data_IF_056738766972
#
_entry.id   IF_056738766972
#
_cell.length_a   1.000
_cell.length_b   1.000
_cell.length_c   1.000
_cell.angle_alpha   90.00
_cell.angle_beta   90.00
_cell.angle_gamma   90.00
#
_symmetry.space_group_name_H-M   'P 1'
#
loop_
_entity.id
_entity.type
_entity.pdbx_description
1 polymer ?
#
# COMPACT_ATOMS: atom_id res chain seq x y z
N UNK A 1 22.27 -4.97 -21.78
CA UNK A 1 22.63 -6.04 -21.44
C UNK A 1 22.06 -6.42 -20.20
N UNK A 2 22.33 -5.26 -19.00
CA UNK A 2 22.32 -5.31 -17.72
C UNK A 2 21.06 -6.03 -16.60
N UNK A 3 19.96 -5.43 -17.34
CA UNK A 3 18.62 -5.68 -17.15
C UNK A 3 18.04 -7.22 -17.09
N UNK A 4 18.79 -8.49 -17.91
CA UNK A 4 17.99 -9.84 -17.84
C UNK A 4 18.33 -10.93 -16.61
N UNK A 5 19.35 -10.23 -15.76
CA UNK A 5 19.62 -10.58 -14.45
C UNK A 5 18.66 -10.39 -13.43
N UNK A 6 17.14 -9.71 -13.33
CA UNK A 6 16.14 -9.29 -12.75
C UNK A 6 15.10 -10.40 -12.68
N UNK A 7 15.11 -11.02 -13.98
CA UNK A 7 13.90 -12.31 -13.92
C UNK A 7 14.72 -13.35 -13.06
N UNK A 8 16.04 -13.29 -12.84
CA UNK A 8 16.63 -14.52 -11.67
C UNK A 8 16.35 -14.08 -10.20
N UNK A 9 15.86 -12.99 -10.24
CA UNK A 9 15.75 -12.52 -8.63
C UNK A 9 14.78 -13.68 -7.71
N UNK A 10 15.54 -14.33 -6.84
CA UNK A 10 14.96 -15.34 -5.73
C UNK A 10 13.40 -14.92 -5.41
N UNK A 11 12.33 -15.14 -5.79
CA UNK A 11 11.17 -14.75 -5.63
C UNK A 11 10.15 -14.96 -6.12
N UNK A 12 10.71 -14.66 -7.71
CA UNK A 12 9.79 -15.29 -8.37
C UNK A 12 9.42 -17.14 -8.89
N UNK A 13 8.40 -17.60 -9.09
CA UNK A 13 7.68 -19.14 -8.98
C UNK A 13 8.53 -19.67 -10.53
N UNK A 14 9.06 -18.64 -11.41
CA UNK A 14 9.53 -18.74 -13.15
C UNK A 14 10.62 -19.59 -13.17
N UNK A 15 11.08 -20.14 -12.58
CA UNK A 15 12.98 -20.70 -12.08
C UNK A 15 12.02 -22.30 -12.56
N UNK A 16 11.21 -22.75 -11.43
CA UNK A 16 10.74 -23.90 -11.46
C UNK A 16 10.25 -24.23 -12.87
N UNK A 17 9.37 -23.55 -13.63
CA UNK A 17 9.02 -23.81 -15.27
C UNK A 17 9.53 -23.53 -16.16
N UNK A 18 10.68 -23.05 -15.90
CA UNK A 18 11.86 -22.61 -16.36
C UNK A 18 12.78 -24.12 -16.68
N UNK A 19 13.06 -24.30 -15.49
CA UNK A 19 13.67 -26.28 -15.45
C UNK A 19 12.85 -26.76 -16.07
N UNK A 20 11.46 -26.94 -15.99
CA UNK A 20 10.69 -28.10 -16.40
C UNK A 20 10.38 -27.88 -17.77
N UNK A 21 10.13 -26.75 -18.85
CA UNK A 21 10.44 -26.56 -20.08
C UNK A 21 12.27 -27.37 -20.59
N UNK A 22 12.81 -26.72 -20.29
CA UNK A 22 13.92 -27.34 -19.93
C UNK A 22 14.51 -28.52 -20.63
N UNK A 23 13.70 -29.16 -18.86
CA UNK A 23 13.52 -30.82 -19.20
C UNK A 23 13.10 -31.04 -20.14
N UNK A 24 11.52 -30.45 -20.10
CA UNK A 24 10.86 -31.28 -21.19
C UNK A 24 11.59 -31.12 -22.79
N UNK A 25 12.06 -30.07 -23.11
CA UNK A 25 12.63 -29.92 -24.31
C UNK A 25 14.17 -30.93 -24.52
N UNK A 26 14.80 -31.10 -23.58
CA UNK A 26 15.71 -32.32 -23.80
C UNK A 26 15.03 -34.08 -23.96
N UNK A 27 14.03 -34.30 -23.07
CA UNK A 27 13.27 -35.66 -23.57
C UNK A 27 12.46 -35.73 -24.68
N UNK A 28 12.04 -34.47 -24.96
CA UNK A 28 11.75 -34.51 -26.82
C UNK A 28 12.60 -34.36 -27.59
N UNK A 29 14.10 -33.58 -27.89
CA UNK A 29 15.08 -33.83 -28.66
C UNK A 29 15.46 -35.11 -28.38
N UNK A 30 15.41 -35.78 -27.42
CA UNK A 30 15.77 -37.47 -27.10
C UNK A 30 14.99 -38.47 -28.31
N UNK A 31 13.75 -38.04 -27.88
CA UNK A 31 12.84 -38.56 -28.49
C UNK A 31 12.58 -38.72 -30.00
N UNK A 32 12.77 -37.31 -30.73
CA UNK A 32 13.08 -37.16 -31.78
C UNK A 32 14.35 -38.15 -32.26
N UNK A 33 15.64 -38.27 -31.78
CA UNK A 33 16.80 -38.29 -32.01
C UNK A 33 16.52 -39.82 -32.27
N UNK A 34 16.03 -40.51 -31.16
CA UNK A 34 15.69 -42.00 -31.57
C UNK A 34 14.93 -42.51 -32.80
N UNK A 35 13.51 -42.19 -32.88
CA UNK A 35 12.70 -41.73 -34.14
C UNK A 35 13.85 -41.82 -35.63
N UNK A 36 14.76 -40.98 -35.35
CA UNK A 36 15.21 -40.23 -36.77
C UNK A 36 16.39 -41.86 -36.93
N UNK A 37 16.91 -42.35 -35.88
CA UNK A 37 17.78 -42.96 -36.11
C UNK A 37 17.64 -44.64 -36.34
N UNK A 38 16.12 -44.99 -35.83
CA UNK A 38 14.96 -45.56 -36.48
C UNK A 38 14.93 -45.82 -37.45
N UNK A 39 14.65 -44.50 -38.58
CA UNK A 39 13.78 -44.54 -39.38
C UNK A 39 15.56 -44.47 -40.79
N UNK A 40 16.46 -43.64 -40.25
CA UNK A 40 17.46 -44.12 -40.92
C UNK A 40 18.13 -45.76 -41.11
N UNK A 41 17.41 -46.56 -40.00
CA UNK A 41 17.80 -47.75 -40.10
C UNK A 41 17.10 -48.80 -40.66
N UNK A 42 15.91 -48.55 -41.32
CA UNK A 42 14.67 -49.46 -41.51
C UNK A 42 14.47 -48.94 -42.46
N UNK A 43 14.96 -47.67 -43.57
CA UNK A 43 13.88 -47.18 -44.45
C UNK A 43 15.18 -46.96 -45.50
N UNK A 44 14.94 -47.23 -46.52
CA UNK A 44 15.90 -47.21 -47.54
C UNK A 44 15.50 -45.65 -47.80
N UNK A 45 15.76 -44.58 -47.59
CA UNK A 45 16.10 -43.29 -48.13
C UNK A 45 16.47 -43.02 -49.48
N UNK A 46 15.99 -42.33 -50.13
CA UNK A 46 16.35 -41.49 -51.97
C UNK A 46 17.50 -41.43 -52.00
N UNK A 47 18.45 -41.44 -52.67
CA UNK A 47 18.99 -40.52 -53.05
C UNK A 47 19.32 -39.12 -52.72
N UNK A 48 18.64 -38.26 -52.80
CA UNK A 48 18.35 -36.66 -52.41
C UNK A 48 18.82 -36.43 -51.26
N UNK A 49 18.70 -37.56 -50.18
CA UNK A 49 18.97 -37.22 -48.94
C UNK A 49 20.37 -37.21 -48.37
N UNK A 50 21.33 -37.75 -49.37
CA UNK A 50 22.46 -37.77 -49.39
C UNK A 50 23.29 -36.68 -49.71
N UNK A 51 22.66 -35.86 -50.38
CA UNK A 51 23.42 -34.35 -50.78
C UNK A 51 22.95 -33.46 -49.34
N UNK A 52 21.50 -33.24 -49.28
CA UNK A 52 20.49 -32.93 -48.43
C UNK A 52 20.88 -32.91 -46.80
N UNK A 53 21.51 -34.23 -46.64
CA UNK A 53 21.96 -34.26 -45.31
C UNK A 53 23.92 -34.32 -45.71
N UNK A 54 24.60 -33.89 -46.08
CA UNK A 54 25.67 -33.69 -46.25
C UNK A 54 26.24 -34.79 -45.99
N UNK A 55 26.09 -36.03 -46.66
CA UNK A 55 27.02 -37.77 -46.10
C UNK A 55 27.90 -37.25 -46.76
N UNK A 56 28.20 -36.48 -47.79
CA UNK A 56 29.56 -37.06 -48.11
C UNK A 56 30.93 -36.40 -47.76
N UNK A 57 30.52 -35.57 -46.66
CA UNK A 57 31.45 -35.02 -45.35
C UNK A 57 31.86 -36.22 -44.46
N UNK A 58 32.78 -35.81 -43.61
CA UNK A 58 33.28 -36.74 -42.96
C UNK A 58 32.04 -36.60 -41.57
N UNK A 59 31.51 -37.30 -41.18
CA UNK A 59 30.65 -37.27 -39.76
C UNK A 59 31.21 -36.25 -38.95
N UNK A 60 32.34 -36.13 -38.26
CA UNK A 60 32.96 -34.67 -37.22
C UNK A 60 32.77 -33.44 -38.07
N UNK A 61 32.87 -33.60 -39.39
CA UNK A 61 32.86 -32.26 -40.42
C UNK A 61 31.50 -31.85 -40.24
N UNK A 62 30.65 -32.66 -40.92
CA UNK A 62 28.82 -32.53 -40.72
C UNK A 62 28.45 -32.35 -39.52
N UNK A 63 28.87 -32.46 -38.76
CA UNK A 63 28.22 -32.47 -37.30
C UNK A 63 28.95 -30.76 -36.78
N UNK A 64 30.17 -30.60 -36.97
CA UNK A 64 30.58 -29.35 -36.49
C UNK A 64 29.48 -28.28 -37.42
N UNK A 65 29.75 -28.32 -38.47
CA UNK A 65 28.94 -27.72 -39.57
C UNK A 65 27.40 -27.46 -39.30
N UNK A 66 26.32 -28.49 -39.20
CA UNK A 66 25.70 -28.89 -38.56
C UNK A 66 24.62 -27.76 -37.48
N UNK A 67 25.67 -28.36 -36.33
CA UNK A 67 25.92 -27.74 -34.96
C UNK A 67 26.03 -26.06 -34.72
N UNK A 68 26.95 -26.11 -35.65
CA UNK A 68 27.33 -24.42 -35.45
C UNK A 68 26.25 -23.29 -36.38
N UNK A 69 25.66 -24.10 -38.01
CA UNK A 69 24.50 -22.95 -38.06
C UNK A 69 23.05 -23.47 -37.33
N UNK A 70 23.14 -24.42 -36.63
CA UNK A 70 21.83 -24.54 -35.62
C UNK A 70 22.23 -23.85 -34.18
N UNK A 71 23.25 -23.68 -33.75
CA UNK A 71 23.69 -22.73 -32.67
C UNK A 71 23.30 -20.92 -33.48
N UNK A 72 23.76 -20.63 -34.39
CA UNK A 72 23.88 -19.39 -34.99
C UNK A 72 22.16 -18.94 -35.00
N UNK A 73 21.04 -20.05 -35.91
CA UNK A 73 20.34 -19.65 -35.99
C UNK A 73 18.85 -19.66 -34.72
N UNK A 74 19.57 -19.99 -33.45
CA UNK A 74 19.16 -20.04 -32.46
C UNK A 74 19.79 -18.83 -31.76
N UNK A 75 20.68 -18.64 -32.00
CA UNK A 75 21.42 -17.55 -31.01
C UNK A 75 20.26 -16.28 -31.74
N UNK A 76 20.19 -16.03 -32.75
CA UNK A 76 19.56 -15.20 -34.01
C UNK A 76 18.01 -14.75 -33.78
N UNK A 77 17.31 -16.09 -33.47
CA UNK A 77 16.15 -16.18 -33.07
C UNK A 77 15.91 -15.85 -31.81
N UNK A 78 16.32 -16.53 -30.59
CA UNK A 78 16.50 -15.85 -29.29
C UNK A 78 16.46 -14.15 -28.98
N UNK A 79 17.60 -13.21 -29.81
CA UNK A 79 17.79 -11.89 -30.10
C UNK A 79 16.82 -11.56 -30.45
N UNK A 80 16.22 -11.98 -31.25
CA UNK A 80 15.29 -11.38 -32.47
C UNK A 80 13.80 -11.09 -31.58
N UNK A 81 13.87 -12.09 -31.30
CA UNK A 81 12.43 -12.60 -30.58
C UNK A 81 12.44 -12.22 -28.86
N UNK A 82 13.71 -11.98 -28.38
CA UNK A 82 13.41 -11.08 -27.01
C UNK A 82 12.85 -9.44 -27.62
N UNK A 83 13.34 -9.24 -28.77
CA UNK A 83 13.36 -7.73 -29.19
C UNK A 83 12.64 -7.27 -29.55
N UNK A 84 11.87 -8.40 -30.50
CA UNK A 84 10.20 -8.09 -30.55
C UNK A 84 9.06 -8.76 -29.39
N UNK A 85 9.48 -9.20 -28.73
CA UNK A 85 8.20 -9.89 -27.23
C UNK A 85 8.37 -8.78 -26.30
N UNK A 86 9.62 -7.58 -26.43
CA UNK A 86 10.11 -6.99 -25.37
C UNK A 86 9.76 -4.99 -25.31
N UNK A 87 9.96 -5.11 -26.91
CA UNK A 87 9.79 -4.06 -28.08
C UNK A 87 8.69 -3.03 -27.47
N UNK A 88 7.48 -3.89 -27.20
CA UNK A 88 6.47 -3.14 -26.91
C UNK A 88 6.06 -2.61 -25.28
N UNK A 89 6.95 -2.94 -24.16
CA UNK A 89 6.93 -2.97 -23.16
C UNK A 89 7.84 -2.12 -22.57
N UNK A 90 9.13 -1.56 -23.34
CA UNK A 90 10.33 -0.57 -23.36
C UNK A 90 9.76 0.36 -24.09
N UNK A 91 9.31 1.37 -24.95
CA UNK A 91 8.43 2.02 -25.41
C UNK A 91 7.13 2.56 -24.68
N UNK A 92 6.70 2.66 -23.54
CA UNK A 92 5.81 2.98 -23.01
C UNK A 92 6.45 4.07 -21.88
N UNK A 93 6.24 5.48 -21.57
CA UNK A 93 6.30 5.65 -20.28
C UNK A 93 6.68 5.23 -18.77
N UNK A 94 5.63 4.19 -19.14
CA UNK A 94 5.53 3.49 -17.65
C UNK A 94 6.66 2.07 -17.59
N UNK A 95 7.61 2.08 -17.02
CA UNK A 95 8.82 0.51 -17.07
C UNK A 95 7.92 -0.14 -16.58
N UNK A 96 7.77 -1.55 -17.79
CA UNK A 96 7.37 -2.98 -16.92
C UNK A 96 7.53 -3.44 -15.67
N UNK A 97 8.63 -2.89 -14.92
CA UNK A 97 9.14 -3.17 -13.84
C UNK A 97 8.73 -2.19 -12.94
N UNK A 98 8.11 -1.26 -13.08
CA UNK A 98 7.11 -0.30 -12.14
C UNK A 98 6.14 -0.57 -12.01
N UNK A 99 5.47 -1.63 -13.12
CA UNK A 99 4.12 -2.17 -13.01
C UNK A 99 3.65 -3.10 -12.51
N UNK A 100 4.91 -4.45 -12.84
CA UNK A 100 5.06 -5.52 -11.36
C UNK A 100 5.53 -5.17 -10.19
N UNK A 101 6.43 -4.26 -9.99
CA UNK A 101 6.38 -4.04 -8.58
C UNK A 101 5.27 -3.06 -8.09
N UNK A 102 4.25 -2.54 -8.46
CA UNK A 102 3.23 -2.21 -8.04
C UNK A 102 2.32 -2.93 -7.77
N UNK A 103 2.62 -3.82 -8.60
CA UNK A 103 1.14 -5.22 -8.76
C UNK A 103 1.76 -6.39 -7.30
N UNK A 104 2.92 -6.08 -7.00
CA UNK A 104 3.85 -7.09 -5.95
C UNK A 104 4.27 -5.89 -4.44
N UNK A 105 3.78 -4.91 -4.94
CA UNK A 105 4.37 -3.68 -3.35
C UNK A 105 2.82 -3.79 -2.90
N UNK A 106 3.31 -4.03 -1.09
CA UNK A 106 1.69 -3.63 -0.38
C UNK A 106 1.21 -1.94 -0.44
N UNK A 107 -0.03 -2.64 -0.83
CA UNK A 107 -0.42 -0.71 -1.36
C UNK A 107 -0.42 0.20 0.05
N UNK A 108 0.64 0.68 -0.19
CA UNK A 108 0.56 1.74 1.43
C UNK A 108 -0.58 2.31 1.63
N UNK A 109 -1.47 2.16 2.73
CA UNK A 109 -2.41 1.99 2.91
C UNK A 109 -2.65 3.84 3.53
N UNK A 110 -3.02 4.73 2.95
CA UNK A 110 -2.93 5.94 3.53
C UNK A 110 -3.77 6.27 4.78
N UNK A 111 -2.68 6.46 6.44
CA UNK A 111 -3.11 7.07 7.30
C UNK A 111 -4.08 8.32 7.32
N UNK A 112 -5.01 8.35 7.99
CA UNK A 112 -5.93 9.26 8.19
C UNK A 112 -6.05 9.79 9.39
N UNK A 113 -6.33 11.12 10.10
CA UNK A 113 -6.04 11.08 11.33
C UNK A 113 -7.54 12.39 11.44
N UNK A 114 -8.33 11.83 12.24
CA UNK A 114 -9.96 12.47 12.18
C UNK A 114 -10.46 13.07 13.78
N UNK A 115 -10.33 14.32 13.49
CA UNK A 115 -10.84 15.36 14.40
C UNK A 115 -12.45 15.18 14.79
N UNK A 116 -12.96 15.11 15.30
CA UNK A 116 -14.87 14.71 15.36
C UNK A 116 -15.18 14.82 16.79
N UNK A 117 -16.85 15.27 16.28
CA UNK A 117 -17.04 14.58 17.94
C UNK A 117 -17.61 12.94 18.30
N UNK A 118 -18.48 12.61 19.22
CA UNK A 118 -18.33 11.19 19.58
C UNK A 118 -18.92 10.18 18.45
N UNK A 119 -20.34 10.87 17.96
CA UNK A 119 -21.14 10.58 17.14
C UNK A 119 -20.36 10.57 15.64
N UNK A 120 -20.05 11.60 15.39
CA UNK A 120 -19.38 12.06 14.00
C UNK A 120 -18.20 10.85 13.79
N UNK A 121 -17.59 10.46 14.68
CA UNK A 121 -16.00 10.27 14.49
C UNK A 121 -16.35 8.25 14.51
N UNK A 122 -17.96 7.87 15.11
CA UNK A 122 -18.14 6.30 15.14
C UNK A 122 -19.18 6.20 13.75
N UNK A 123 -19.47 7.56 12.93
CA UNK A 123 -20.07 7.44 11.77
C UNK A 123 -18.55 7.18 10.93
N UNK A 124 -17.38 8.19 10.86
CA UNK A 124 -16.73 7.93 9.97
C UNK A 124 -16.00 6.35 9.70
N UNK A 125 -15.80 6.17 11.34
CA UNK A 125 -14.80 4.90 11.73
C UNK A 125 -15.66 3.62 11.19
N UNK A 126 -16.75 3.83 11.03
CA UNK A 126 -17.85 2.81 9.99
C UNK A 126 -17.15 2.21 8.66
N UNK A 127 -17.05 3.36 8.00
CA UNK A 127 -16.64 3.07 6.98
C UNK A 127 -15.07 2.24 6.59
N UNK A 128 -14.12 2.57 7.58
CA UNK A 128 -12.53 1.85 7.93
C UNK A 128 -12.78 0.38 7.34
N UNK A 129 -13.73 -0.39 7.22
CA UNK A 129 -13.95 -1.64 6.62
C UNK A 129 -14.11 -1.75 5.28
N UNK A 130 -14.47 -0.57 4.57
CA UNK A 130 -15.03 -0.41 3.25
C UNK A 130 -14.23 0.44 2.42
N UNK A 131 -13.13 1.04 3.31
CA UNK A 131 -12.24 1.56 2.82
C UNK A 131 -10.63 1.14 2.60
N UNK A 132 -9.58 1.14 1.74
CA UNK A 132 -8.58 0.89 1.74
C UNK A 132 -7.34 1.79 2.76
N UNK A 133 -8.16 2.55 3.95
CA UNK A 133 -7.53 3.85 4.84
C UNK A 133 -7.42 3.18 5.70
N UNK A 134 -5.96 3.66 6.45
CA UNK A 134 -5.73 3.46 7.82
C UNK A 134 -6.38 4.82 8.60
N UNK A 135 -7.61 4.75 9.13
CA UNK A 135 -7.86 5.54 9.94
C UNK A 135 -8.25 5.56 11.07
N UNK A 136 -7.62 6.54 12.01
CA UNK A 136 -7.53 6.76 13.47
C UNK A 136 -8.55 8.17 13.76
N UNK A 137 -9.34 7.81 14.72
CA UNK A 137 -9.88 8.62 15.28
C UNK A 137 -9.25 9.38 16.31
N UNK A 138 -9.03 10.81 16.56
CA UNK A 138 -9.10 11.89 17.95
C UNK A 138 -10.26 12.09 18.43
N UNK A 139 -10.96 12.02 19.71
CA UNK A 139 -12.03 12.37 20.52
C UNK A 139 -12.02 13.76 21.26
N UNK A 140 -13.12 14.57 21.25
CA UNK A 140 -13.13 15.66 22.01
C UNK A 140 -12.35 15.14 23.35
N UNK A 141 -11.59 16.71 23.53
CA UNK A 141 -10.66 16.39 25.08
C UNK A 141 -11.82 16.61 26.30
N UNK A 142 -12.55 17.13 26.59
CA UNK A 142 -13.36 17.13 27.10
C UNK A 142 -14.21 15.96 27.08
N UNK A 143 -14.60 15.50 28.52
CA UNK A 143 -14.61 13.90 28.63
C UNK A 143 -14.38 13.05 27.81
N UNK A 144 -13.17 12.85 26.93
CA UNK A 144 -12.50 12.19 26.56
C UNK A 144 -12.68 10.67 26.70
N UNK A 145 -12.69 10.33 27.90
CA UNK A 145 -12.77 8.93 28.50
C UNK A 145 -14.29 8.27 28.37
N UNK A 146 -15.70 9.39 28.62
CA UNK A 146 -16.96 8.53 28.46
C UNK A 146 -16.73 8.66 26.55
N UNK A 147 -16.73 9.21 25.80
CA UNK A 147 -16.77 9.43 24.05
C UNK A 147 -15.70 8.38 23.88
N UNK A 148 -14.44 7.86 24.46
CA UNK A 148 -13.93 6.59 24.08
C UNK A 148 -15.02 5.32 24.38
N UNK A 149 -15.28 5.24 26.23
CA UNK A 149 -16.11 4.23 26.50
C UNK A 149 -17.17 4.35 25.64
N UNK A 150 -18.29 4.64 25.35
CA UNK A 150 -18.91 5.05 24.31
C UNK A 150 -18.73 4.36 22.74
N UNK A 151 -17.67 4.76 22.00
CA UNK A 151 -17.62 4.06 20.43
C UNK A 151 -16.83 2.28 20.54
N UNK A 152 -16.04 2.74 22.46
CA UNK A 152 -15.68 0.93 22.34
C UNK A 152 -17.14 -0.08 22.60
N UNK A 153 -17.58 0.17 23.72
CA UNK A 153 -18.87 -0.64 23.61
C UNK A 153 -19.97 -0.11 22.59
N UNK A 154 -19.99 0.67 21.60
CA UNK A 154 -21.16 0.46 20.67
C UNK A 154 -20.35 -0.61 19.16
N UNK A 155 -19.32 -0.21 19.24
CA UNK A 155 -18.29 -0.87 18.05
C UNK A 155 -17.38 -1.16 18.28
N UNK A 156 -16.97 -1.48 19.12
CA UNK A 156 -15.65 -2.22 19.63
C UNK A 156 -14.22 -2.04 19.12
N UNK A 157 -14.25 -0.58 19.46
CA UNK A 157 -13.02 0.24 19.09
C UNK A 157 -11.97 0.04 19.29
N UNK A 158 -10.72 -0.11 19.62
CA UNK A 158 -9.49 -0.39 20.40
C UNK A 158 -9.02 1.34 20.77
N UNK A 159 -8.01 1.11 21.56
CA UNK A 159 -6.94 2.43 21.76
C UNK A 159 -5.94 2.86 21.01
N UNK A 160 -6.38 1.97 19.84
CA UNK A 160 -5.54 2.23 18.28
C UNK A 160 -6.37 3.10 17.27
N UNK A 161 -7.44 2.65 17.32
CA UNK A 161 -8.44 2.99 16.83
C UNK A 161 -8.83 4.43 16.91
N UNK A 162 -9.22 4.74 18.67
CA UNK A 162 -9.79 5.88 18.75
C UNK A 162 -8.73 6.50 20.15
N UNK A 163 -7.95 7.60 20.09
CA UNK A 163 -7.17 7.58 20.62
C UNK A 163 -7.73 9.50 21.63
N UNK A 164 -7.05 9.16 22.81
CA UNK A 164 -7.48 10.30 23.77
C UNK A 164 -6.18 11.77 23.68
N UNK A 165 -6.93 13.06 23.38
CA UNK A 165 -6.23 14.35 23.08
C UNK A 165 -5.20 14.24 23.86
N UNK A 166 -5.20 14.60 24.98
CA UNK A 166 -4.25 14.79 26.52
C UNK A 166 -4.67 13.64 27.29
N UNK A 167 -3.75 13.45 28.10
CA UNK A 167 -3.12 13.02 29.23
C UNK A 167 -4.31 14.30 30.55
N UNK A 168 -4.38 15.34 30.69
CA UNK A 168 -4.81 16.02 31.28
C UNK A 168 -6.55 16.10 31.91
N UNK A 169 -7.03 16.02 32.26
CA UNK A 169 -8.14 16.69 32.63
C UNK A 169 -8.87 17.81 32.36
N UNK A 170 -9.33 17.74 30.93
CA UNK A 170 -9.84 19.54 30.93
C UNK A 170 -11.46 19.53 29.91
N UNK A 171 -11.82 20.68 30.84
CA UNK A 171 -12.81 21.42 30.92
C UNK A 171 -13.32 22.14 29.64
N UNK A 172 -14.41 22.01 28.85
CA UNK A 172 -14.72 23.10 27.90
C UNK A 172 -15.31 24.01 28.28
N UNK A 173 -14.74 25.80 27.98
CA UNK A 173 -15.38 27.08 28.71
C UNK A 173 -15.88 27.82 27.44
N UNK A 174 -16.80 28.53 27.17
CA UNK A 174 -17.31 29.83 26.27
C UNK A 174 -17.77 30.78 26.98
N UNK A 175 -16.99 32.43 26.77
CA UNK A 175 -17.28 33.33 26.62
C UNK A 175 -18.38 33.67 25.45
N UNK A 176 -19.36 34.52 26.03
CA UNK A 176 -20.39 34.94 25.21
C UNK A 176 -20.12 36.57 25.49
N UNK A 177 -21.05 37.00 24.73
CA UNK A 177 -20.70 38.25 23.89
C UNK A 177 -20.93 39.38 25.45
N UNK A 178 -21.43 39.21 26.02
CA UNK A 178 -22.24 39.76 27.11
C UNK A 178 -21.29 39.48 28.62
N UNK A 179 -20.27 38.65 28.41
CA UNK A 179 -19.60 38.55 29.49
C UNK A 179 -19.70 37.18 30.30
N UNK A 180 -20.74 36.79 29.97
CA UNK A 180 -20.99 35.28 30.88
C UNK A 180 -20.21 34.26 30.12
N UNK A 181 -19.79 33.55 31.05
CA UNK A 181 -19.11 32.48 30.72
C UNK A 181 -19.65 31.04 31.18
N UNK A 182 -20.11 30.22 29.94
CA UNK A 182 -20.62 28.52 29.99
C UNK A 182 -19.32 27.93 30.45
N UNK A 183 -19.89 26.93 31.52
CA UNK A 183 -18.39 25.43 31.43
C UNK A 183 -19.30 24.44 31.55
N UNK A 184 -18.60 23.75 30.32
CA UNK A 184 -18.87 22.45 29.91
C UNK A 184 -19.55 22.43 28.88
N UNK A 185 -19.25 21.26 28.14
CA UNK A 185 -19.90 20.96 26.80
C UNK A 185 -21.46 21.18 27.06
N UNK A 186 -22.36 20.58 27.99
CA UNK A 186 -23.88 20.30 28.22
C UNK A 186 -24.29 21.78 28.24
N UNK A 187 -23.38 22.42 29.16
CA UNK A 187 -24.34 23.99 29.40
C UNK A 187 -23.88 24.92 27.54
N UNK A 188 -22.67 24.58 27.45
CA UNK A 188 -22.64 25.40 26.00
C UNK A 188 -23.09 24.71 24.52
N UNK A 189 -24.14 23.26 25.37
CA UNK A 189 -24.56 23.03 24.05
C UNK A 189 -26.43 23.51 24.07
N UNK A 190 -26.46 23.63 25.33
CA UNK A 190 -27.92 24.16 25.32
C UNK A 190 -28.04 25.34 25.37
N UNK A 191 -26.90 26.49 25.31
CA UNK A 191 -26.84 27.40 24.49
C UNK A 191 -27.82 28.77 25.52
N UNK A 192 -27.29 29.91 25.38
CA UNK A 192 -28.01 31.24 25.36
C UNK A 192 -28.64 31.65 23.98
N UNK A 193 -29.56 32.88 24.49
CA UNK A 193 -29.53 34.08 22.89
C UNK A 193 -28.49 34.62 22.90
N UNK A 194 -27.46 34.55 23.39
CA UNK A 194 -26.63 35.74 23.51
C UNK A 194 -25.30 34.24 22.64
N UNK A 195 -24.90 34.71 20.93
CA UNK A 195 -23.71 34.63 20.44
C UNK A 195 -22.23 34.06 21.26
N UNK A 196 -21.29 33.51 20.76
CA UNK A 196 -20.18 32.39 21.20
C UNK A 196 -18.82 34.03 20.87
N UNK A 197 -18.64 34.35 21.56
CA UNK A 197 -17.26 35.31 21.72
C UNK A 197 -16.32 34.24 21.35
N UNK A 198 -16.26 33.45 22.05
CA UNK A 198 -14.59 32.76 22.28
C UNK A 198 -14.70 31.57 23.46
N UNK A 199 -14.05 30.27 22.42
CA UNK A 199 -13.73 29.19 23.60
C UNK A 199 -12.47 28.89 24.16
N UNK A 200 -12.29 28.66 25.09
CA UNK A 200 -10.74 28.25 25.80
C UNK A 200 -11.22 26.65 26.67
N UNK A 201 -10.38 26.45 26.80
CA UNK A 201 -10.17 25.29 27.49
C UNK A 201 -9.57 25.53 29.18
N UNK A 202 -10.09 24.77 30.19
CA UNK A 202 -9.59 24.99 31.77
C UNK A 202 -8.84 23.88 32.08
N UNK A 203 -8.06 23.93 32.85
CA UNK A 203 -7.93 22.19 33.56
C UNK A 203 -8.52 22.66 34.77
N UNK A 204 -8.78 21.21 34.81
CA UNK A 204 -10.31 21.01 35.98
C UNK A 204 -9.17 21.07 37.61
N UNK A 205 -8.24 21.35 37.45
CA UNK A 205 -6.95 20.82 38.62
C UNK A 205 -7.41 22.71 39.59
N UNK A 206 -6.82 23.81 38.03
CA UNK A 206 -6.47 24.99 38.69
C UNK A 206 -7.95 26.09 38.01
N UNK A 207 -9.01 25.43 37.15
CA UNK A 207 -9.98 26.66 36.70
C UNK A 207 -9.60 27.44 35.89
N UNK A 208 -8.09 27.59 35.84
CA UNK A 208 -7.22 28.73 34.91
C UNK A 208 -7.11 28.54 33.82
N UNK A 209 -7.70 29.51 32.53
CA UNK A 209 -7.76 28.97 31.16
C UNK A 209 -5.79 28.76 30.47
N UNK A 210 -5.91 27.42 29.80
CA UNK A 210 -4.45 26.87 29.84
C UNK A 210 -4.64 26.48 28.29
N UNK A 211 -3.35 25.86 27.82
CA UNK A 211 -2.92 25.41 26.39
C UNK A 211 -1.94 24.55 26.27
N UNK A 212 -0.73 24.88 27.00
CA UNK A 212 -0.13 23.59 27.47
C UNK A 212 -0.80 22.42 28.06
N UNK A 213 -1.63 21.34 27.79
CA UNK A 213 -2.07 20.68 27.99
C UNK A 213 -1.33 19.50 27.44
N UNK A 214 -0.59 18.80 27.73
CA UNK A 214 0.31 17.71 27.92
C UNK A 214 -0.62 16.76 26.43
N UNK A 215 -0.62 16.45 25.25
CA UNK A 215 -0.82 15.71 24.55
C UNK A 215 -0.53 14.36 24.49
N UNK A 216 -1.47 12.73 24.28
CA UNK A 216 -1.07 11.71 24.37
C UNK A 216 -0.18 11.43 23.47
N UNK A 217 0.87 10.87 23.88
CA UNK A 217 2.55 10.66 22.68
C UNK A 217 1.76 9.79 21.10
N UNK A 218 0.70 9.27 21.32
CA UNK A 218 -0.12 8.24 20.11
C UNK A 218 -0.48 9.41 19.80
N UNK A 219 -1.12 10.46 19.83
CA UNK A 219 -1.45 11.93 19.07
C UNK A 219 -0.80 12.05 18.33
N UNK A 220 0.30 12.69 18.50
CA UNK A 220 1.45 13.65 18.32
C UNK A 220 1.81 12.20 17.03
N UNK A 221 2.24 11.16 17.76
CA UNK A 221 3.05 10.21 15.95
C UNK A 221 1.69 10.32 15.03
N UNK A 222 0.54 9.78 15.44
CA UNK A 222 -0.81 9.63 14.49
C UNK A 222 -0.41 11.01 13.54
N UNK A 223 -0.59 12.04 14.00
CA UNK A 223 -0.26 13.57 13.16
C UNK A 223 0.98 13.65 12.35
N UNK A 224 2.27 13.44 13.24
CA UNK A 224 3.32 13.50 12.45
C UNK A 224 3.60 12.11 10.81
N UNK A 225 2.67 11.17 11.19
CA UNK A 225 2.91 10.10 10.34
C UNK A 225 1.23 10.16 9.71
N UNK A 226 0.27 10.83 9.37
CA UNK A 226 -0.88 11.66 8.33
C UNK A 226 -0.73 11.73 7.25
N UNK A 227 -0.94 11.14 6.33
CA UNK A 227 -1.08 11.79 5.06
C UNK A 227 -2.28 12.48 4.88
N UNK A 228 -3.22 12.31 5.73
CA UNK A 228 -3.99 13.36 5.98
C UNK A 228 -4.91 13.39 7.24
N UNK A 229 -5.22 14.51 7.64
CA UNK A 229 -6.29 15.62 8.80
C UNK A 229 -7.54 16.15 8.41
N UNK A 230 -8.64 14.74 8.98
CA UNK A 230 -10.34 15.25 8.59
C UNK A 230 -10.21 15.83 10.11
N UNK A 231 -11.07 17.08 9.92
CA UNK A 231 -11.72 18.09 10.84
C UNK A 231 -12.98 17.77 10.93
N UNK A 232 -14.07 17.41 11.21
CA UNK A 232 -15.46 16.84 11.68
C UNK A 232 -16.09 15.36 11.23
N UNK A 233 -17.11 15.11 11.04
CA UNK A 233 -18.49 16.05 11.12
C UNK A 233 -18.32 16.37 13.54
N UNK A 234 -18.59 17.61 13.94
CA UNK A 234 -18.59 17.53 15.52
C UNK A 234 -19.51 18.85 15.86
N UNK A 235 -19.58 19.28 17.13
CA UNK A 235 -19.84 20.84 17.03
C UNK A 235 -18.58 21.57 17.02
N UNK A 236 -18.53 22.62 16.40
CA UNK A 236 -17.26 23.44 16.61
C UNK A 236 -16.83 23.89 17.81
N UNK A 237 -18.12 24.01 18.56
CA UNK A 237 -17.22 24.72 19.60
C UNK A 237 -17.15 23.88 21.12
N UNK A 238 -17.53 22.57 20.91
CA UNK A 238 -17.32 21.61 21.88
C UNK A 238 -16.61 20.37 21.64
N UNK A 239 -16.30 19.86 19.97
CA UNK A 239 -15.78 19.29 20.36
C UNK A 239 -14.51 19.07 19.06
N UNK A 240 -14.75 20.24 18.09
CA UNK A 240 -13.59 20.50 16.82
C UNK A 240 -12.54 21.69 17.42
N UNK A 241 -13.13 22.69 17.66
CA UNK A 241 -12.35 23.86 18.39
C UNK A 241 -11.33 23.03 19.69
N UNK A 242 -11.78 22.53 20.79
CA UNK A 242 -11.22 22.27 21.72
C UNK A 242 -9.95 20.99 21.46
N UNK A 243 -10.29 20.04 20.60
CA UNK A 243 -9.12 19.65 20.20
C UNK A 243 -7.85 19.79 20.05
N UNK A 244 -7.89 21.30 19.32
CA UNK A 244 -7.10 22.21 18.61
C UNK A 244 -6.35 23.39 19.58
N UNK A 245 -7.38 23.52 20.47
CA UNK A 245 -6.72 24.26 21.69
C UNK A 245 -5.35 24.10 22.45
N UNK A 246 -4.72 22.71 22.66
CA UNK A 246 -4.24 21.79 22.83
C UNK A 246 -2.55 22.33 22.18
N UNK A 247 -1.71 23.44 22.49
CA UNK A 247 -0.60 23.53 21.61
C UNK A 247 -0.24 23.06 20.54
N UNK A 248 0.36 22.04 21.62
CA UNK A 248 1.12 20.96 20.39
C UNK A 248 0.54 20.37 19.34
N UNK A 249 -1.10 19.79 19.51
CA UNK A 249 -1.88 19.48 18.26
C UNK A 249 -1.61 20.63 17.13
N UNK A 250 -1.73 22.31 17.61
CA UNK A 250 -2.12 22.67 16.80
C UNK A 250 -0.71 22.66 16.41
N UNK A 251 0.65 23.11 17.09
CA UNK A 251 1.95 23.37 16.18
C UNK A 251 2.05 21.94 15.03
N UNK A 252 1.34 20.53 15.53
CA UNK A 252 1.82 19.45 14.66
C UNK A 252 0.91 19.11 13.45
N UNK A 253 -0.23 19.83 13.50
CA UNK A 253 -1.09 20.41 11.99
C UNK A 253 -0.83 21.86 11.20
#
# INVERSE_FOLDING_TARGET
>A
MKKLWVLLIPGMHIKRWLLLLLVGFIFLALGVAYVQVQLYRTVEVPEVFHYLTLQFLPRTVRALLLGLLGLTLVAISFVKLSERLFSPFISGEENVLDTVYRYYAPIKRPKIVIFAGTSGLGMLLRMRKEVPWDMVGVVPPANAGGAFARLHSTMGTTAEEVLIPTLDTVRVCAELEDGTVLKGEVEIAQGKRVPICRVFLVSEASDKPATDFRPTPEVISALEEADTIVIGPGSLFTNLIPALLIKEINETI
#
